data_IF_435104173760
#
_entry.id   IF_435104173760
#
_cell.length_a   1.000
_cell.length_b   1.000
_cell.length_c   1.000
_cell.angle_alpha   90.00
_cell.angle_beta   90.00
_cell.angle_gamma   90.00
#
_symmetry.space_group_name_H-M   'P 1'
#
loop_
_entity.id
_entity.type
_entity.pdbx_description
1 polymer ?
#
# COMPACT_ATOMS: atom_id res chain seq x y z
N UNK A 1 -14.25 -24.51 61.12
CA UNK A 1 -15.13 -23.30 60.61
C UNK A 1 -15.08 -23.45 59.00
N UNK A 2 -15.39 -24.71 58.42
CA UNK A 2 -15.34 -24.98 56.76
C UNK A 2 -16.13 -24.07 55.99
N UNK A 3 -14.96 -23.28 55.16
CA UNK A 3 -15.99 -22.77 53.96
C UNK A 3 -16.80 -23.17 53.24
N UNK A 4 -17.97 -22.90 53.07
CA UNK A 4 -18.99 -23.35 51.79
C UNK A 4 -18.08 -23.39 50.22
N UNK A 5 -18.27 -25.20 50.06
CA UNK A 5 -17.42 -25.15 48.62
C UNK A 5 -18.85 -24.57 47.46
N UNK A 6 -18.69 -23.64 47.19
CA UNK A 6 -19.45 -22.92 46.13
C UNK A 6 -19.23 -23.81 44.93
N UNK A 7 -19.73 -24.54 44.33
CA UNK A 7 -20.40 -25.50 43.23
C UNK A 7 -21.00 -24.35 42.33
N UNK A 8 -20.22 -23.47 41.94
CA UNK A 8 -20.74 -22.93 40.40
C UNK A 8 -20.98 -23.62 39.50
N UNK A 9 -21.99 -23.30 38.76
CA UNK A 9 -23.10 -23.98 37.66
C UNK A 9 -22.09 -23.87 36.59
N UNK A 10 -21.50 -25.10 36.13
CA UNK A 10 -20.98 -24.74 34.85
C UNK A 10 -21.62 -25.46 33.34
N UNK A 11 -21.41 -23.89 33.03
CA UNK A 11 -22.76 -23.64 31.79
C UNK A 11 -22.66 -25.09 30.61
N UNK A 12 -24.04 -25.37 30.49
CA UNK A 12 -24.32 -26.07 29.68
C UNK A 12 -24.07 -25.50 28.39
N UNK A 13 -23.02 -25.84 27.57
CA UNK A 13 -22.74 -24.93 26.44
C UNK A 13 -23.47 -25.79 25.20
N UNK A 14 -24.25 -25.13 24.94
CA UNK A 14 -25.06 -25.30 23.83
C UNK A 14 -24.42 -25.21 22.40
N UNK A 15 -24.08 -26.35 21.57
CA UNK A 15 -23.58 -25.97 20.36
C UNK A 15 -23.95 -24.96 19.31
N UNK A 16 -25.32 -24.64 19.57
CA UNK A 16 -26.09 -23.71 18.69
C UNK A 16 -25.63 -22.13 19.41
N UNK A 17 -25.59 -21.89 20.78
CA UNK A 17 -25.13 -20.66 20.73
C UNK A 17 -23.28 -20.06 20.72
N UNK A 18 -23.03 -21.33 20.35
CA UNK A 18 -21.62 -21.53 20.39
C UNK A 18 -21.63 -20.55 18.70
N UNK A 19 -22.29 -21.37 17.83
CA UNK A 19 -22.54 -21.43 16.26
C UNK A 19 -22.71 -19.91 16.06
N UNK A 20 -24.01 -19.48 16.98
CA UNK A 20 -24.51 -18.32 16.41
C UNK A 20 -23.43 -16.79 17.30
N UNK A 21 -22.34 -17.10 18.37
CA UNK A 21 -21.65 -16.19 18.67
C UNK A 21 -20.52 -16.23 17.89
N UNK A 22 -20.47 -17.53 17.19
CA UNK A 22 -19.19 -17.39 16.14
C UNK A 22 -19.61 -16.68 14.64
N UNK A 23 -20.53 -16.88 14.65
CA UNK A 23 -21.42 -16.10 13.22
C UNK A 23 -21.36 -14.50 13.37
N UNK A 24 -22.32 -14.15 14.72
CA UNK A 24 -22.17 -12.60 15.03
C UNK A 24 -20.16 -12.07 15.13
N UNK A 25 -19.38 -12.72 15.84
CA UNK A 25 -18.52 -12.16 15.63
C UNK A 25 -17.82 -12.29 14.16
N UNK A 26 -17.97 -13.11 13.29
CA UNK A 26 -17.39 -13.03 11.74
C UNK A 26 -17.84 -11.63 10.79
N UNK A 27 -19.41 -11.63 11.04
CA UNK A 27 -20.24 -10.78 10.49
C UNK A 27 -19.77 -9.41 10.66
N UNK A 28 -19.17 -9.23 12.45
CA UNK A 28 -18.60 -7.91 13.02
C UNK A 28 -17.47 -8.19 12.50
N UNK A 29 -16.58 -8.72 11.94
CA UNK A 29 -14.71 -8.87 11.65
C UNK A 29 -15.03 -8.21 10.01
N UNK A 30 -15.97 -8.89 9.28
CA UNK A 30 -16.05 -8.89 7.59
C UNK A 30 -16.13 -7.17 7.74
N UNK A 31 -17.50 -6.86 8.57
CA UNK A 31 -18.07 -5.29 8.24
C UNK A 31 -17.13 -4.20 8.74
N UNK A 32 -15.94 -4.84 9.22
CA UNK A 32 -14.79 -3.96 9.46
C UNK A 32 -13.69 -3.46 8.56
N UNK A 33 -13.63 -4.38 7.40
CA UNK A 33 -12.66 -4.59 6.64
C UNK A 33 -13.00 -3.53 5.90
N UNK A 34 -11.73 -2.92 5.12
CA UNK A 34 -11.34 -1.64 4.34
C UNK A 34 -11.46 -2.87 2.67
N UNK A 35 -11.57 -2.18 1.64
CA UNK A 35 -11.95 -2.45 0.40
C UNK A 35 -10.85 -3.13 -0.14
N UNK A 36 -9.66 -2.63 0.25
CA UNK A 36 -8.80 -3.64 -0.26
C UNK A 36 -8.63 -5.00 0.24
N UNK A 37 -8.64 -4.93 1.57
CA UNK A 37 -8.68 -6.20 2.51
C UNK A 37 -10.01 -7.09 2.01
N UNK A 38 -10.89 -6.73 1.64
CA UNK A 38 -12.16 -7.96 1.11
C UNK A 38 -11.44 -8.08 -0.36
N UNK A 39 -10.94 -7.38 -1.24
CA UNK A 39 -10.09 -7.79 -1.93
C UNK A 39 -9.45 -8.94 -2.54
N UNK A 40 -8.51 -8.90 -1.33
CA UNK A 40 -7.40 -10.02 -0.65
C UNK A 40 -8.10 -11.37 0.19
N UNK A 41 -9.20 -10.67 0.51
CA UNK A 41 -10.05 -12.34 0.96
C UNK A 41 -10.74 -12.82 -0.13
N UNK A 42 -11.61 -12.10 -1.45
CA UNK A 42 -11.78 -12.84 -2.05
C UNK A 42 -10.81 -13.29 -3.10
N UNK A 43 -9.53 -12.88 -3.38
CA UNK A 43 -8.34 -13.61 -3.91
C UNK A 43 -7.47 -14.62 -3.61
N UNK A 44 -7.94 -14.80 -2.15
CA UNK A 44 -7.40 -15.78 -1.35
C UNK A 44 -8.28 -16.86 -1.49
N UNK A 45 -9.50 -16.89 -1.62
CA UNK A 45 -10.89 -17.39 -1.39
C UNK A 45 -10.66 -18.35 -3.11
N UNK A 46 -10.60 -17.61 -3.87
CA UNK A 46 -10.43 -17.90 -5.48
C UNK A 46 -8.98 -18.88 -5.31
N UNK A 47 -7.79 -18.47 -5.07
CA UNK A 47 -6.68 -19.53 -5.11
C UNK A 47 -6.96 -20.95 -4.26
N UNK A 48 -7.74 -20.98 -3.35
CA UNK A 48 -8.00 -22.11 -2.58
C UNK A 48 -9.19 -23.24 -3.39
N UNK A 49 -9.82 -22.47 -3.98
CA UNK A 49 -11.12 -22.84 -4.83
C UNK A 49 -10.53 -23.19 -6.13
N UNK A 50 -9.99 -22.49 -7.15
CA UNK A 50 -9.31 -22.52 -8.66
C UNK A 50 -8.16 -23.14 -8.58
N UNK A 51 -8.49 -24.02 -9.53
CA UNK A 51 -7.35 -24.45 -10.42
C UNK A 51 -5.91 -24.09 -10.90
N UNK A 52 -6.58 -22.90 -10.90
CA UNK A 52 -5.75 -22.02 -12.28
C UNK A 52 -5.61 -20.71 -10.94
N UNK A 53 -3.84 -20.46 -11.13
CA UNK A 53 -3.76 -19.29 -10.18
C UNK A 53 -3.93 -17.75 -10.64
N UNK A 54 -3.90 -17.61 -11.84
CA UNK A 54 -4.05 -16.63 -13.20
C UNK A 54 -5.54 -15.99 -12.30
N UNK A 55 -6.43 -16.49 -12.10
CA UNK A 55 -7.81 -16.19 -11.74
C UNK A 55 -7.94 -15.02 -10.55
N UNK A 56 -6.67 -15.42 -9.71
CA UNK A 56 -6.52 -14.25 -8.86
C UNK A 56 -5.84 -13.40 -8.61
N UNK A 57 -4.98 -13.03 -10.37
CA UNK A 57 -3.83 -12.32 -10.31
C UNK A 57 -4.89 -10.53 -10.34
N UNK A 58 -5.70 -10.72 -11.01
CA UNK A 58 -6.81 -9.56 -11.17
C UNK A 58 -7.15 -8.97 -9.71
N UNK A 59 -8.02 -9.76 -9.02
CA UNK A 59 -8.31 -9.50 -7.79
C UNK A 59 -7.35 -8.65 -7.27
N UNK A 60 -5.97 -9.51 -7.09
CA UNK A 60 -4.57 -9.16 -6.03
C UNK A 60 -4.32 -8.09 -6.64
N UNK A 61 -3.94 -7.45 -7.87
CA UNK A 61 -3.61 -6.22 -8.68
C UNK A 61 -4.21 -5.36 -8.04
N UNK A 62 -5.70 -5.15 -8.30
CA UNK A 62 -6.56 -4.52 -8.00
C UNK A 62 -6.61 -3.81 -6.25
N UNK A 63 -6.87 -5.05 -5.42
CA UNK A 63 -6.40 -5.06 -4.00
C UNK A 63 -4.92 -3.99 -3.66
N UNK A 64 -3.81 -4.70 -4.20
CA UNK A 64 -2.59 -3.84 -4.32
C UNK A 64 -2.69 -2.32 -4.87
N UNK A 65 -3.22 -1.82 -5.98
CA UNK A 65 -3.45 -0.78 -6.50
C UNK A 65 -4.11 0.48 -5.64
N UNK A 66 -5.65 -0.17 -5.17
CA UNK A 66 -6.24 0.16 -3.89
C UNK A 66 -5.57 0.97 -2.85
N UNK A 67 -4.65 -0.61 -2.22
CA UNK A 67 -4.03 -0.48 -1.16
C UNK A 67 -2.82 0.59 -1.08
N UNK A 68 -2.67 0.98 -2.09
CA UNK A 68 -0.83 1.31 -2.94
C UNK A 68 -1.36 2.82 -3.23
N UNK A 69 -2.54 3.24 -3.51
CA UNK A 69 -2.54 4.88 -3.80
C UNK A 69 -2.60 5.79 -3.33
N UNK A 70 -3.29 5.18 -2.08
CA UNK A 70 -3.19 6.76 -0.75
C UNK A 70 -1.83 6.85 -0.25
N UNK A 71 -1.24 5.49 -0.30
CA UNK A 71 0.45 5.78 0.54
C UNK A 71 1.69 6.73 -0.53
N UNK A 72 1.05 6.32 -1.89
CA UNK A 72 1.73 6.50 -2.62
C UNK A 72 1.70 8.80 -3.06
N UNK A 73 0.14 8.38 -3.12
CA UNK A 73 -0.12 10.17 -2.70
C UNK A 73 0.72 10.97 -1.52
N UNK A 74 0.47 10.21 -0.28
CA UNK A 74 1.03 10.72 1.02
C UNK A 74 2.72 10.85 0.38
N UNK A 75 3.36 10.28 -0.36
CA UNK A 75 4.57 10.02 -0.38
C UNK A 75 5.10 11.39 -1.16
N UNK A 76 4.03 11.75 -2.06
CA UNK A 76 4.60 12.67 -2.94
C UNK A 76 3.83 14.04 -2.17
N UNK A 77 3.54 13.78 -0.54
CA UNK A 77 2.91 15.27 -0.67
C UNK A 77 3.92 15.60 0.88
N UNK A 78 5.41 14.62 0.80
CA UNK A 78 6.15 14.69 1.74
C UNK A 78 7.60 15.94 0.72
N UNK A 79 8.39 16.36 2.17
CA UNK A 79 9.33 16.83 1.52
C UNK A 79 10.09 16.72 0.56
N UNK A 80 10.56 15.41 0.69
CA UNK A 80 11.62 14.80 -0.58
C UNK A 80 10.74 15.21 -2.10
N UNK A 81 9.42 14.41 -1.79
CA UNK A 81 8.29 13.73 -3.06
C UNK A 81 8.17 15.36 -3.25
N UNK A 82 8.12 16.16 -2.86
CA UNK A 82 7.86 17.75 -3.75
C UNK A 82 9.05 18.46 -4.16
N UNK A 83 10.24 18.24 -3.65
CA UNK A 83 11.70 18.66 -4.22
C UNK A 83 11.88 17.95 -5.03
N UNK A 84 11.74 16.35 -5.67
CA UNK A 84 11.53 16.10 -6.62
C UNK A 84 10.69 16.21 -7.66
N UNK A 85 9.49 16.39 -7.15
CA UNK A 85 8.29 17.23 -9.01
C UNK A 85 9.50 18.61 -8.82
N UNK A 86 9.52 19.38 -8.27
CA UNK A 86 10.58 20.83 -8.22
C UNK A 86 11.73 20.73 -9.63
N UNK A 87 12.44 19.57 -8.49
CA UNK A 87 13.66 19.33 -9.57
C UNK A 87 13.01 19.26 -10.95
N UNK A 88 12.04 18.12 -11.35
CA UNK A 88 11.98 17.52 -12.64
C UNK A 88 11.46 18.72 -13.49
N UNK A 89 10.62 19.58 -12.84
CA UNK A 89 10.20 21.02 -13.13
C UNK A 89 11.13 22.03 -13.75
N UNK A 90 11.98 22.03 -12.61
CA UNK A 90 13.20 22.66 -13.33
C UNK A 90 14.13 22.59 -14.37
N UNK A 91 14.17 21.01 -14.98
CA UNK A 91 14.93 20.48 -15.74
C UNK A 91 14.21 20.74 -16.90
N UNK A 92 12.91 20.33 -17.04
CA UNK A 92 11.76 20.28 -18.01
C UNK A 92 11.06 21.98 -18.68
N UNK A 93 12.03 23.01 -17.34
CA UNK A 93 11.61 23.84 -17.45
C UNK A 93 13.21 24.83 -18.37
N UNK A 94 14.03 24.66 -18.05
CA UNK A 94 15.54 24.93 -18.53
C UNK A 94 15.72 24.37 -20.15
N UNK A 95 15.09 23.27 -20.16
CA UNK A 95 15.06 22.38 -21.71
C UNK A 95 14.21 23.25 -22.25
N UNK A 96 13.04 23.42 -21.91
CA UNK A 96 12.03 24.10 -23.03
C UNK A 96 12.22 25.59 -23.12
N UNK A 97 12.84 26.67 -22.19
CA UNK A 97 13.96 27.55 -22.34
C UNK A 97 14.73 27.06 -23.99
N UNK A 98 15.76 26.38 -23.68
CA UNK A 98 16.62 26.45 -25.00
C UNK A 98 15.99 25.53 -26.02
N UNK A 99 15.03 24.81 -26.68
CA UNK A 99 14.33 24.58 -27.55
C UNK A 99 13.72 25.82 -27.97
N UNK A 100 12.98 26.66 -27.04
CA UNK A 100 12.06 28.43 -27.42
C UNK A 100 13.41 28.91 -28.08
N UNK A 101 14.57 29.20 -27.29
CA UNK A 101 15.58 29.33 -27.90
C UNK A 101 15.81 29.38 -29.34
N UNK A 102 16.04 27.81 -29.30
CA UNK A 102 16.53 27.20 -31.01
C UNK A 102 15.42 27.38 -31.84
N UNK A 103 14.04 27.78 -31.75
CA UNK A 103 13.45 27.81 -32.68
C UNK A 103 13.25 29.62 -33.23
N UNK A 104 13.52 30.25 -32.30
CA UNK A 104 14.00 31.66 -32.62
C UNK A 104 14.82 31.80 -33.20
N UNK A 105 15.81 31.51 -33.07
CA UNK A 105 17.36 31.18 -33.53
C UNK A 105 16.94 30.70 -35.39
N UNK A 106 16.22 29.58 -35.61
CA UNK A 106 15.51 29.41 -37.27
C UNK A 106 14.80 30.44 -37.58
N UNK A 107 13.66 31.01 -37.13
CA UNK A 107 12.99 31.81 -37.48
C UNK A 107 13.95 32.90 -37.72
N UNK A 108 14.92 33.66 -37.00
CA UNK A 108 15.79 35.15 -37.50
C UNK A 108 16.78 34.77 -37.94
N UNK A 109 17.16 33.52 -38.41
CA UNK A 109 18.03 33.62 -39.72
C UNK A 109 19.59 33.40 -38.98
N UNK A 110 19.95 33.58 -37.91
CA UNK A 110 21.24 33.14 -36.93
C UNK A 110 21.65 31.43 -37.32
N UNK A 111 22.56 31.09 -38.19
CA UNK A 111 22.92 29.48 -38.06
C UNK A 111 22.59 29.01 -36.70
N UNK A 112 21.51 28.07 -36.73
CA UNK A 112 21.59 26.85 -35.70
C UNK A 112 22.45 26.08 -36.29
N UNK A 113 23.30 25.64 -35.36
CA UNK A 113 24.19 24.52 -35.35
C UNK A 113 23.45 23.08 -35.36
N UNK A 114 23.12 22.73 -36.62
CA UNK A 114 22.14 21.38 -36.71
C UNK A 114 23.37 20.23 -36.27
N UNK A 115 22.73 19.39 -35.45
CA UNK A 115 23.44 18.36 -35.37
C UNK A 115 23.55 17.54 -33.60
N UNK A 116 23.61 18.36 -32.62
CA UNK A 116 23.72 17.97 -31.37
C UNK A 116 22.26 17.61 -30.54
N UNK A 117 21.36 18.16 -30.88
CA UNK A 117 20.09 18.23 -30.79
C UNK A 117 19.44 16.86 -30.46
N UNK A 118 19.42 16.31 -31.60
CA UNK A 118 18.33 14.99 -31.27
C UNK A 118 19.07 14.27 -30.42
N UNK A 119 20.64 13.90 -29.97
CA UNK A 119 20.95 13.08 -28.94
C UNK A 119 20.89 13.49 -27.16
N UNK A 120 20.89 15.15 -27.01
CA UNK A 120 20.32 15.90 -25.70
C UNK A 120 19.19 15.53 -25.41
N UNK A 121 17.92 15.58 -26.91
CA UNK A 121 16.50 15.68 -26.73
C UNK A 121 15.83 14.00 -26.67
N UNK A 122 16.79 13.35 -27.17
CA UNK A 122 16.81 11.82 -27.08
C UNK A 122 17.15 11.72 -25.51
N UNK A 123 18.13 12.04 -25.02
CA UNK A 123 18.08 12.03 -23.14
C UNK A 123 17.09 12.56 -22.54
N UNK A 124 16.10 13.69 -22.88
CA UNK A 124 15.35 14.12 -22.25
C UNK A 124 13.86 13.56 -22.52
N UNK A 125 13.72 12.99 -23.77
CA UNK A 125 12.46 12.21 -24.05
C UNK A 125 12.67 10.59 -23.07
N UNK A 126 13.91 10.54 -22.73
CA UNK A 126 14.24 9.34 -22.07
C UNK A 126 13.68 9.45 -20.18
N UNK A 127 14.07 11.07 -19.83
CA UNK A 127 13.88 11.04 -18.56
C UNK A 127 12.93 10.86 -17.61
N UNK A 128 11.92 11.17 -18.35
CA UNK A 128 10.33 10.74 -17.58
C UNK A 128 10.18 9.41 -17.73
N UNK A 129 10.25 8.50 -19.04
CA UNK A 129 10.57 7.05 -18.64
C UNK A 129 11.53 6.69 -17.66
N UNK A 130 12.77 6.95 -17.43
CA UNK A 130 13.55 6.58 -16.52
C UNK A 130 12.50 7.02 -14.84
N UNK A 131 12.23 7.48 -15.06
CA UNK A 131 11.13 8.49 -13.79
C UNK A 131 9.98 7.32 -13.31
N UNK A 132 9.61 6.57 -14.32
CA UNK A 132 8.93 5.56 -14.15
C UNK A 132 9.13 4.44 -14.30
N UNK A 133 10.02 4.29 -15.22
CA UNK A 133 11.05 3.04 -14.21
C UNK A 133 11.66 3.05 -12.44
N UNK A 134 12.02 3.80 -11.95
CA UNK A 134 12.43 4.65 -10.61
C UNK A 134 11.28 4.19 -9.94
N UNK A 135 10.09 4.69 -10.07
CA UNK A 135 8.73 4.81 -9.45
C UNK A 135 8.39 3.11 -9.80
N UNK A 136 8.20 2.62 -10.74
CA UNK A 136 7.91 0.85 -10.91
C UNK A 136 8.85 0.28 -9.65
N UNK A 137 10.04 0.33 -10.02
CA UNK A 137 11.08 -0.18 -8.79
C UNK A 137 10.65 0.39 -7.45
N UNK A 138 10.80 1.36 -7.06
CA UNK A 138 10.30 1.76 -5.62
C UNK A 138 8.95 1.17 -5.21
N UNK A 139 8.04 1.13 -6.19
CA UNK A 139 6.60 0.46 -5.95
C UNK A 139 6.76 -1.25 -5.69
N UNK A 140 7.80 -1.50 -6.60
CA UNK A 140 8.09 -2.75 -6.36
C UNK A 140 9.21 -3.23 -4.96
N UNK A 141 9.62 -2.62 -4.46
CA UNK A 141 10.38 -2.62 -3.39
C UNK A 141 9.57 -2.00 -2.01
N UNK A 142 8.87 -1.12 -2.16
CA UNK A 142 7.70 -0.93 -1.32
C UNK A 142 6.53 -2.43 -1.00
N UNK A 143 6.74 -2.73 -2.00
CA UNK A 143 5.34 -3.84 -2.13
C UNK A 143 6.26 -5.12 -1.33
N UNK A 144 7.44 -5.25 -1.75
CA UNK A 144 8.37 -6.39 -1.05
C UNK A 144 8.40 -6.10 0.52
N UNK A 145 8.14 -4.88 0.96
CA UNK A 145 8.37 -4.74 2.49
C UNK A 145 6.47 -4.52 3.16
N UNK A 146 5.49 -4.12 2.44
CA UNK A 146 4.43 -4.66 3.00
C UNK A 146 3.58 -5.81 3.95
N UNK A 147 4.08 -6.85 2.93
CA UNK A 147 3.82 -8.01 3.88
C UNK A 147 4.16 -8.36 4.50
N UNK A 148 5.86 -8.40 5.02
CA UNK A 148 6.27 -8.26 6.10
C UNK A 148 5.61 -7.61 7.34
N UNK A 149 5.08 -6.24 7.28
CA UNK A 149 4.87 -5.41 7.82
C UNK A 149 3.85 -6.02 8.21
N UNK A 150 2.83 -6.36 7.25
CA UNK A 150 1.37 -7.05 7.85
C UNK A 150 1.70 -8.57 8.60
N UNK A 151 2.64 -8.94 8.07
CA UNK A 151 2.89 -10.37 9.09
C UNK A 151 3.25 -10.19 10.37
N UNK A 152 3.92 -9.20 10.92
CA UNK A 152 4.56 -8.40 12.01
C UNK A 152 3.33 -8.08 13.09
N UNK A 153 2.70 -7.40 11.91
CA UNK A 153 1.54 -6.95 12.93
C UNK A 153 0.49 -8.16 13.14
N UNK A 154 0.39 -8.99 11.93
CA UNK A 154 -0.36 -10.41 12.13
C UNK A 154 -0.05 -11.30 13.42
N UNK A 155 1.28 -11.10 14.06
CA UNK A 155 2.15 -12.07 14.60
C UNK A 155 2.21 -11.43 15.76
N UNK A 156 2.16 -9.95 15.96
CA UNK A 156 1.81 -9.65 17.61
C UNK A 156 0.92 -9.50 17.25
N UNK A 157 -0.64 -9.45 16.48
CA UNK A 157 -2.05 -9.64 17.26
C UNK A 157 -2.31 -11.14 17.43
N UNK A 158 -1.90 -11.73 16.59
CA UNK A 158 -1.93 -12.91 17.58
C UNK A 158 -1.29 -13.78 18.69
N UNK A 159 -0.47 -12.90 19.22
CA UNK A 159 0.43 -13.20 20.19
C UNK A 159 0.04 -12.21 21.57
N UNK A 160 -0.87 -11.27 20.99
CA UNK A 160 -1.78 -10.85 21.93
C UNK A 160 -1.52 -10.12 22.89
N UNK A 161 -0.11 -9.29 22.84
CA UNK A 161 0.11 -8.50 23.74
C UNK A 161 -1.21 -7.19 23.77
N UNK A 162 -2.44 -7.59 24.47
CA UNK A 162 -3.76 -6.74 25.06
C UNK A 162 -3.79 -7.06 26.34
N UNK A 163 -3.03 -8.03 26.85
CA UNK A 163 -3.65 -8.59 28.63
C UNK A 163 -2.68 -7.70 28.93
N UNK A 164 -1.58 -7.35 29.12
CA UNK A 164 -0.72 -6.26 29.82
C UNK A 164 -0.66 -5.02 30.45
N UNK A 165 -1.39 -4.67 29.33
CA UNK A 165 -2.03 -3.29 29.57
C UNK A 165 -3.22 -2.87 29.90
N UNK A 166 -3.98 -3.89 30.45
CA UNK A 166 -5.49 -3.85 31.09
C UNK A 166 -5.58 -4.10 32.73
N UNK A 167 -4.51 -5.03 32.83
CA UNK A 167 -4.37 -5.29 34.19
C UNK A 167 -3.47 -4.80 35.12
N UNK A 168 -2.57 -3.83 34.30
CA UNK A 168 -1.30 -2.76 35.42
C UNK A 168 -2.41 -1.46 35.49
N UNK A 169 -3.49 -1.25 35.40
CA UNK A 169 -4.76 -0.54 35.50
C UNK A 169 -5.75 -0.47 36.78
N UNK A 170 -5.30 -2.00 37.37
CA UNK A 170 -6.81 -2.36 37.96
C UNK A 170 -6.23 -2.61 39.53
N UNK A 171 -4.40 -2.82 39.76
CA UNK A 171 -4.31 -3.31 40.60
C UNK A 171 -3.50 -2.27 41.71
N UNK A 172 -4.45 -0.81 41.17
CA UNK A 172 -3.76 0.65 42.06
C UNK A 172 -5.45 0.99 42.51
N UNK A 173 -6.39 0.14 42.86
CA UNK A 173 -7.66 0.20 43.08
C UNK A 173 -7.98 -0.47 44.30
#
# INVERSE_FOLDING_TARGET
MELPKLTIPKPKLNPLSVLSKFKFQLTKVIGRLNISQTLFLIATLMLMFADDWTVACLPIMLALALEFWPKFVLLWHTLPGKGLLLFFYAIMANFTLDNAATVINEITGVSAAQLPYSHNFAILLYLPLWLIGFTIIALLLVQMILPFYLFIYLFICVVGIKTIWAESGKINQ
#
